data_IF_003645982561
#
_entry.id   IF_003645982561
#
_cell.length_a   1.000
_cell.length_b   1.000
_cell.length_c   1.000
_cell.angle_alpha   90.00
_cell.angle_beta   90.00
_cell.angle_gamma   90.00
#
_symmetry.space_group_name_H-M   'P 1'
#
loop_
_entity.id
_entity.type
_entity.pdbx_description
1 polymer ?
#
# COMPACT_ATOMS: atom_id res chain seq x y z
N UNK A 1 -27.03 0.22 -14.56
CA UNK A 1 -26.34 0.08 -13.47
C UNK A 1 -25.92 -1.02 -12.23
N UNK A 2 -24.57 -1.28 -12.18
CA UNK A 2 -23.73 -3.20 -11.97
C UNK A 2 -23.91 -2.58 -10.12
N UNK A 3 -24.83 -2.84 -9.53
CA UNK A 3 -24.46 -2.08 -7.47
C UNK A 3 -23.98 -3.35 -7.58
N UNK A 4 -22.96 -4.23 -7.79
CA UNK A 4 -22.64 -5.55 -7.65
C UNK A 4 -21.04 -5.95 -6.47
N UNK A 5 -22.12 -5.84 -5.55
CA UNK A 5 -20.92 -6.93 -4.61
C UNK A 5 -20.31 -8.24 -4.97
N UNK A 6 -19.56 -8.96 -5.61
CA UNK A 6 -18.89 -10.08 -5.88
C UNK A 6 -19.00 -11.03 -4.37
N UNK A 7 -19.46 -11.94 -4.16
CA UNK A 7 -18.63 -12.79 -3.14
C UNK A 7 -17.80 -13.53 -3.53
N UNK A 8 -16.80 -13.67 -2.65
CA UNK A 8 -15.72 -14.30 -2.77
C UNK A 8 -15.71 -15.40 -1.57
N UNK A 9 -15.15 -16.65 -1.74
CA UNK A 9 -14.83 -17.47 -1.02
C UNK A 9 -13.44 -17.67 -0.94
N UNK A 10 -12.42 -17.70 0.04
CA UNK A 10 -11.15 -17.67 0.42
C UNK A 10 -10.88 -18.35 1.37
N UNK A 11 -9.38 -19.56 1.24
CA UNK A 11 -9.35 -20.47 2.38
C UNK A 11 -7.94 -19.02 2.77
N UNK A 12 -8.14 -19.13 3.78
CA UNK A 12 -7.19 -18.38 4.80
C UNK A 12 -6.86 -19.11 6.26
N UNK A 13 -5.40 -19.41 6.38
CA UNK A 13 -4.95 -19.98 8.10
C UNK A 13 -5.89 -19.74 8.87
N UNK A 14 -6.12 -20.40 9.74
CA UNK A 14 -7.49 -20.43 11.06
C UNK A 14 -6.87 -19.49 12.00
N UNK A 15 -5.33 -19.77 12.50
CA UNK A 15 -4.68 -18.76 13.74
C UNK A 15 -5.12 -17.17 12.68
N UNK A 16 -4.49 -16.96 11.70
CA UNK A 16 -4.44 -15.85 10.98
C UNK A 16 -6.11 -14.94 11.52
N UNK A 17 -7.19 -15.80 10.74
CA UNK A 17 -8.58 -14.82 11.42
C UNK A 17 -8.82 -15.08 12.88
N UNK A 18 -8.50 -15.80 13.34
CA UNK A 18 -9.03 -15.83 15.04
C UNK A 18 -8.08 -14.95 15.77
N UNK A 19 -6.84 -14.47 15.58
CA UNK A 19 -6.17 -13.49 15.64
C UNK A 19 -6.62 -11.84 14.98
N UNK A 20 -6.86 -12.15 14.11
CA UNK A 20 -7.14 -10.24 13.31
C UNK A 20 -8.91 -10.04 13.68
N UNK A 21 -9.99 -11.01 14.07
CA UNK A 21 -11.36 -11.00 14.52
C UNK A 21 -11.53 -9.89 15.65
N UNK A 22 -10.20 -10.73 16.69
CA UNK A 22 -10.27 -9.74 17.70
C UNK A 22 -10.20 -8.51 17.71
N UNK A 23 -8.69 -8.36 17.02
CA UNK A 23 -8.53 -6.85 16.85
C UNK A 23 -9.76 -6.23 15.92
N UNK A 24 -10.18 -6.66 14.96
CA UNK A 24 -11.08 -6.16 13.95
C UNK A 24 -12.35 -5.60 14.83
N UNK A 25 -12.77 -6.62 15.89
CA UNK A 25 -14.22 -6.23 16.66
C UNK A 25 -13.98 -5.02 17.44
N UNK A 26 -12.70 -4.99 18.03
CA UNK A 26 -12.03 -3.92 18.99
C UNK A 26 -12.15 -2.66 18.03
N UNK A 27 -11.34 -2.86 16.24
CA UNK A 27 -11.59 -1.49 16.10
C UNK A 27 -13.09 -1.14 15.02
N UNK A 28 -14.20 -2.01 15.29
CA UNK A 28 -15.42 -1.71 15.01
C UNK A 28 -15.09 -1.76 13.01
N UNK A 29 -14.55 -2.60 12.50
CA UNK A 29 -14.22 -3.04 11.52
C UNK A 29 -14.55 -4.17 10.94
N UNK A 30 -15.39 -4.25 9.71
CA UNK A 30 -15.80 -5.38 8.79
C UNK A 30 -14.31 -6.64 8.67
N UNK A 31 -14.30 -7.27 8.73
CA UNK A 31 -13.28 -7.99 7.94
C UNK A 31 -13.52 -8.07 6.21
N UNK A 32 -14.26 -7.77 5.30
CA UNK A 32 -14.16 -7.94 4.38
C UNK A 32 -14.09 -6.09 3.61
N UNK A 33 -14.03 -5.23 4.55
CA UNK A 33 -14.01 -3.79 4.66
C UNK A 33 -12.06 -4.01 4.28
N UNK A 34 -11.36 -4.85 4.70
CA UNK A 34 -9.88 -5.10 4.93
C UNK A 34 -9.43 -5.60 4.21
N UNK A 35 -10.26 -6.98 3.28
CA UNK A 35 -10.06 -7.08 1.93
C UNK A 35 -10.23 -6.79 0.80
N UNK A 36 -11.43 -5.45 0.71
CA UNK A 36 -11.46 -5.17 -0.16
C UNK A 36 -10.70 -4.04 -0.13
N UNK A 37 -9.86 -2.82 0.58
CA UNK A 37 -8.97 -2.57 0.46
C UNK A 37 -7.87 -2.98 0.00
N UNK A 38 -7.41 -4.14 0.64
CA UNK A 38 -6.36 -4.54 0.53
C UNK A 38 -5.92 -4.81 -1.73
N UNK A 39 -7.14 -5.23 -2.11
CA UNK A 39 -7.59 -5.69 -3.36
C UNK A 39 -7.74 -4.40 -4.29
N UNK A 40 -8.67 -2.94 -3.61
CA UNK A 40 -7.98 -2.06 -4.10
C UNK A 40 -7.11 -1.22 -4.41
N UNK A 41 -6.01 -1.72 -2.92
CA UNK A 41 -4.79 -0.92 -3.96
C UNK A 41 -4.22 -1.95 -4.26
N UNK A 42 -3.65 -3.11 -4.74
CA UNK A 42 -3.30 -4.21 -5.25
C UNK A 42 -3.93 -3.84 -6.96
N UNK A 43 -4.94 -3.33 -7.08
CA UNK A 43 -5.75 -3.06 -8.26
C UNK A 43 -5.27 -1.43 -8.99
N UNK A 44 -4.69 -0.34 -7.94
CA UNK A 44 -4.58 0.75 -7.92
C UNK A 44 -4.00 1.77 -6.82
N UNK A 45 -2.39 0.87 -6.94
CA UNK A 45 -1.52 1.54 -5.66
C UNK A 45 -1.55 2.76 -5.97
N UNK A 46 -1.14 3.66 -4.73
CA UNK A 46 -1.03 4.73 -4.10
C UNK A 46 -0.24 5.03 -3.36
N UNK A 47 0.70 6.02 -3.35
CA UNK A 47 1.58 6.33 -2.42
C UNK A 47 1.37 7.77 -1.76
N UNK A 48 2.15 8.35 -0.77
CA UNK A 48 1.94 9.42 -0.19
C UNK A 48 3.66 9.79 -0.50
N UNK A 49 3.75 11.03 -0.94
CA UNK A 49 5.32 11.71 -1.20
C UNK A 49 5.80 11.98 0.45
N UNK A 50 7.01 11.69 0.89
CA UNK A 50 7.63 12.10 2.04
C UNK A 50 8.03 13.26 1.75
N UNK A 51 8.38 14.19 0.83
CA UNK A 51 8.45 15.72 0.73
C UNK A 51 7.79 16.48 0.71
N UNK A 52 5.86 16.19 0.46
CA UNK A 52 5.39 17.19 -0.01
C UNK A 52 4.06 16.52 0.43
N UNK A 53 3.69 15.38 0.88
CA UNK A 53 2.29 15.03 1.51
C UNK A 53 1.66 14.54 0.77
N UNK A 54 1.60 15.14 -0.81
CA UNK A 54 0.87 14.58 -2.41
C UNK A 54 0.60 12.82 -2.04
N UNK A 55 -0.91 12.98 -1.84
CA UNK A 55 -1.10 11.23 -2.35
C UNK A 55 -1.28 10.90 -3.78
N UNK A 56 -0.65 10.83 -4.94
CA UNK A 56 -0.28 10.31 -6.07
C UNK A 56 -0.36 8.45 -6.32
N UNK A 57 -1.04 7.91 -7.56
CA UNK A 57 -0.71 6.85 -8.01
C UNK A 57 0.07 6.61 -8.34
N UNK A 58 0.40 5.23 -8.57
CA UNK A 58 1.68 4.55 -9.05
C UNK A 58 1.97 4.63 -10.43
N UNK A 59 0.47 4.34 -10.82
CA UNK A 59 0.45 4.65 -12.94
C UNK A 59 0.37 5.65 -13.20
N UNK A 60 0.91 6.41 -12.68
CA UNK A 60 0.70 8.21 -13.49
C UNK A 60 2.08 8.52 -13.04
N UNK A 61 3.00 7.78 -11.87
CA UNK A 61 4.28 8.36 -12.02
C UNK A 61 5.57 7.54 -12.79
N UNK A 62 6.59 8.32 -12.50
CA UNK A 62 7.96 8.09 -13.43
C UNK A 62 8.97 7.12 -11.96
N UNK A 63 9.42 6.20 -12.31
CA UNK A 63 10.16 5.32 -11.33
C UNK A 63 11.27 6.51 -12.18
N UNK A 64 12.49 6.45 -10.89
CA UNK A 64 13.53 7.50 -11.21
C UNK A 64 14.85 6.04 -11.01
N UNK A 65 15.49 6.38 -12.53
CA UNK A 65 16.58 5.39 -12.94
C UNK A 65 17.59 5.42 -11.89
N UNK A 66 17.80 5.93 -11.12
CA UNK A 66 19.23 6.18 -9.91
C UNK A 66 18.62 5.36 -8.50
N UNK A 67 17.56 5.63 -7.87
CA UNK A 67 17.09 5.23 -6.74
C UNK A 67 16.18 4.12 -6.83
N UNK A 68 15.66 3.54 -8.51
CA UNK A 68 14.67 3.01 -8.20
C UNK A 68 13.01 3.26 -7.53
N UNK A 69 13.00 4.41 -7.21
CA UNK A 69 12.04 4.95 -6.24
C UNK A 69 11.02 5.68 -7.25
N UNK A 70 9.84 5.72 -7.11
CA UNK A 70 8.48 6.48 -7.48
C UNK A 70 9.09 7.97 -6.94
N UNK A 71 8.55 8.76 -8.36
CA UNK A 71 8.69 10.55 -8.70
C UNK A 71 7.42 11.11 -8.34
N UNK A 72 7.11 11.23 -6.89
CA UNK A 72 6.19 12.60 -6.94
C UNK A 72 5.85 13.03 -8.23
N UNK A 73 4.59 12.72 -8.42
CA UNK A 73 3.69 13.37 -9.48
C UNK A 73 3.80 15.04 -9.32
N UNK A 74 3.40 15.68 -8.61
CA UNK A 74 3.66 16.97 -8.17
C UNK A 74 5.26 17.40 -7.90
N UNK A 75 5.91 17.43 -7.00
CA UNK A 75 7.07 17.83 -6.64
C UNK A 75 8.14 17.12 -7.30
N UNK A 76 8.23 16.49 -8.66
CA UNK A 76 9.17 15.18 -8.69
C UNK A 76 10.01 14.57 -7.68
N UNK A 77 10.28 15.14 -6.61
CA UNK A 77 11.46 14.73 -6.03
C UNK A 77 11.31 13.05 -5.69
N UNK A 78 12.06 12.29 -5.30
CA UNK A 78 12.16 10.95 -5.21
C UNK A 78 13.24 10.83 -3.77
N UNK A 79 14.34 9.32 -4.17
CA UNK A 79 14.33 9.20 -2.72
C UNK A 79 16.37 9.80 -2.72
N UNK A 80 16.38 10.24 -4.31
CA UNK A 80 17.62 10.89 -4.27
C UNK A 80 17.88 12.18 -3.80
N UNK A 81 16.75 12.96 -3.18
CA UNK A 81 16.64 14.18 -2.57
C UNK A 81 16.48 13.97 -1.08
N UNK A 82 16.82 13.06 -0.22
CA UNK A 82 16.54 12.48 0.93
C UNK A 82 18.28 11.90 1.52
N UNK A 83 18.75 12.56 2.57
CA UNK A 83 19.92 12.01 3.08
C UNK A 83 19.54 10.52 3.42
N UNK A 84 20.96 10.02 3.56
CA UNK A 84 20.76 8.61 3.66
C UNK A 84 19.88 7.23 4.97
N UNK A 85 19.94 8.16 5.81
CA UNK A 85 19.13 8.04 6.98
C UNK A 85 17.71 7.78 7.11
N UNK A 86 17.09 9.41 6.19
CA UNK A 86 15.91 9.06 5.67
C UNK A 86 15.42 8.46 4.47
N UNK A 87 16.50 7.97 3.63
CA UNK A 87 16.37 7.16 2.65
C UNK A 87 15.78 5.54 3.00
N UNK A 88 16.71 4.88 4.10
CA UNK A 88 16.60 4.07 4.39
C UNK A 88 15.58 3.74 5.58
N UNK A 89 15.17 4.71 5.58
CA UNK A 89 13.54 4.68 6.91
C UNK A 89 12.71 4.64 6.26
N UNK A 90 12.88 5.90 4.76
CA UNK A 90 11.33 5.55 3.79
C UNK A 90 11.31 3.97 2.98
N UNK A 91 12.29 3.10 2.38
CA UNK A 91 12.79 1.77 2.29
C UNK A 91 11.86 0.91 3.37
N UNK A 92 12.84 1.14 4.34
CA UNK A 92 11.60 0.05 5.43
C UNK A 92 10.43 -0.41 5.91
N UNK A 93 9.97 1.08 5.87
CA UNK A 93 8.41 1.49 5.48
C UNK A 93 7.67 1.02 3.68
N UNK A 94 8.41 1.36 3.29
CA UNK A 94 7.86 0.71 1.85
C UNK A 94 7.31 -0.69 1.77
N UNK A 95 8.90 -1.29 2.70
CA UNK A 95 9.23 -2.77 2.50
C UNK A 95 8.03 -3.26 3.46
N UNK A 96 7.60 -3.23 4.10
CA UNK A 96 6.55 -3.21 4.99
C UNK A 96 5.08 -3.45 4.94
N UNK A 97 4.95 -2.59 3.72
CA UNK A 97 3.77 -2.25 2.32
C UNK A 97 3.33 -3.84 1.56
N UNK A 98 4.89 -3.43 1.04
CA UNK A 98 5.52 -5.04 0.28
C UNK A 98 4.92 -6.02 0.50
N UNK A 99 5.43 -6.00 1.64
CA UNK A 99 4.80 -7.66 2.50
C UNK A 99 3.83 -7.72 2.60
N UNK A 100 3.04 -6.67 3.17
CA UNK A 100 1.45 -6.76 3.27
C UNK A 100 0.79 -7.21 1.67
N UNK A 101 1.05 -6.54 1.11
CA UNK A 101 0.55 -7.13 -0.42
C UNK A 101 1.38 -8.27 -1.02
N UNK A 102 2.24 -8.61 -0.86
CA UNK A 102 2.87 -10.05 -1.41
C UNK A 102 3.81 -9.51 -2.48
N UNK A 103 4.15 -8.48 -2.58
CA UNK A 103 5.44 -8.16 -3.49
C UNK A 103 5.33 -6.63 -3.54
N UNK A 104 6.64 -6.10 -4.53
CA UNK A 104 7.04 -4.92 -5.00
C UNK A 104 5.76 -4.03 -5.63
N UNK A 105 5.66 -2.54 -5.25
CA UNK A 105 4.54 -2.28 -5.93
C UNK A 105 5.38 -1.64 -7.28
N UNK A 106 4.71 -1.87 -7.99
CA UNK A 106 5.22 -1.23 -9.47
C UNK A 106 4.50 -0.40 -10.24
#
# INVERSE_FOLDING_TARGET
>A
MANGKVKVTLNIDEDVIKKSEKILKEKNIPRSRIVESFLHYVGDPHLYCFSCGEKFYVSKAKVCPKCSFVKCTKCKNCSCKLTEQTSGAVFYMRKVYEDLIGGRVK
#
